data_IF_311984617030
#
_entry.id   IF_311984617030
#
_cell.length_a   1.000
_cell.length_b   1.000
_cell.length_c   1.000
_cell.angle_alpha   90.00
_cell.angle_beta   90.00
_cell.angle_gamma   90.00
#
_symmetry.space_group_name_H-M   'P 1'
#
loop_
_entity.id
_entity.type
_entity.pdbx_description
1 polymer ?
#
# COMPACT_ATOMS: atom_id res chain seq x y z
N UNK A 1 -4.98 12.21 -27.34
CA UNK A 1 -5.57 11.95 -25.97
C UNK A 1 -6.40 10.26 -26.17
N UNK A 2 -6.80 10.23 -27.15
CA UNK A 2 -7.22 8.26 -27.36
C UNK A 2 -6.34 7.71 -27.67
N UNK A 3 -4.98 7.82 -28.27
CA UNK A 3 -3.93 6.81 -28.77
C UNK A 3 -2.92 6.67 -27.45
N UNK A 4 -2.98 7.71 -26.68
CA UNK A 4 -1.92 7.47 -25.52
C UNK A 4 -3.00 6.25 -24.50
N UNK A 5 -4.22 6.76 -24.27
CA UNK A 5 -5.17 5.85 -23.38
C UNK A 5 -5.14 3.67 -23.45
N UNK A 6 -5.06 4.17 -25.55
CA UNK A 6 -4.94 2.65 -26.53
C UNK A 6 -3.74 1.68 -25.72
N UNK A 7 -2.46 3.11 -25.75
CA UNK A 7 -1.18 2.29 -25.79
C UNK A 7 -0.90 2.06 -24.17
N UNK A 8 -1.64 3.00 -23.25
CA UNK A 8 -1.31 2.24 -21.54
C UNK A 8 -1.94 1.02 -21.41
N UNK A 9 -3.02 1.27 -21.86
CA UNK A 9 -3.87 -0.25 -21.38
C UNK A 9 -3.53 -1.80 -22.20
N UNK A 10 -3.04 -1.62 -23.23
CA UNK A 10 -1.91 -2.22 -24.03
C UNK A 10 -0.67 -3.10 -23.14
N UNK A 11 0.00 -1.56 -22.31
CA UNK A 11 1.47 -1.76 -22.12
C UNK A 11 0.73 -2.56 -20.33
N UNK A 12 -0.50 -2.41 -19.70
CA UNK A 12 -0.49 -3.22 -18.86
C UNK A 12 -1.37 -4.62 -18.87
N UNK A 13 -1.86 -4.60 -19.68
CA UNK A 13 -2.50 -6.17 -20.24
C UNK A 13 -1.19 -6.81 -20.54
N UNK A 14 -0.10 -6.36 -21.11
CA UNK A 14 0.84 -7.17 -21.85
C UNK A 14 1.80 -7.48 -20.04
N UNK A 15 2.17 -6.98 -19.21
CA UNK A 15 2.93 -6.84 -18.02
C UNK A 15 2.19 -7.66 -17.06
N UNK A 16 0.58 -7.60 -16.60
CA UNK A 16 -0.02 -8.16 -15.94
C UNK A 16 -0.08 -9.95 -16.48
N UNK A 17 -0.10 -10.11 -17.95
CA UNK A 17 0.14 -11.55 -18.48
C UNK A 17 1.43 -12.24 -18.29
N UNK A 18 2.52 -11.43 -18.55
CA UNK A 18 3.95 -11.57 -18.07
C UNK A 18 3.90 -12.24 -16.85
N UNK A 19 3.67 -11.57 -15.76
CA UNK A 19 3.47 -11.52 -14.36
C UNK A 19 2.88 -12.86 -13.63
N UNK A 20 1.78 -12.85 -14.17
CA UNK A 20 0.83 -14.24 -14.03
C UNK A 20 1.36 -15.85 -14.32
N UNK A 21 2.43 -15.63 -15.47
CA UNK A 21 3.02 -16.87 -16.38
C UNK A 21 3.91 -16.76 -15.84
N UNK A 22 4.75 -16.35 -15.13
CA UNK A 22 6.71 -16.30 -15.05
C UNK A 22 6.94 -16.46 -13.61
N UNK A 23 5.62 -15.95 -12.80
CA UNK A 23 5.73 -15.81 -11.36
C UNK A 23 5.05 -17.18 -10.83
N UNK A 24 5.88 -17.63 -10.02
CA UNK A 24 4.73 -18.93 -9.20
C UNK A 24 4.18 -17.91 -7.92
N UNK A 25 2.72 -17.77 -8.28
CA UNK A 25 2.10 -16.99 -7.25
C UNK A 25 1.19 -18.39 -6.03
N UNK A 26 1.41 -17.91 -5.05
CA UNK A 26 0.07 -18.57 -4.46
C UNK A 26 -0.11 -17.61 -3.23
N UNK A 27 -1.67 -17.88 -2.79
CA UNK A 27 -2.16 -16.66 -1.96
C UNK A 27 -2.44 -17.37 -0.71
N UNK A 28 -2.07 -16.06 0.40
CA UNK A 28 -2.63 -16.14 1.83
C UNK A 28 -3.41 -15.58 2.40
N UNK A 29 -4.21 -15.86 3.25
CA UNK A 29 -5.19 -15.24 4.01
C UNK A 29 -4.80 -15.73 5.49
N UNK A 30 -5.32 -14.31 6.12
CA UNK A 30 -5.61 -14.05 7.02
C UNK A 30 -6.57 -12.83 7.79
N UNK A 31 -7.40 -13.69 8.89
CA UNK A 31 -8.30 -12.76 9.23
C UNK A 31 -7.59 -11.34 10.53
N UNK A 32 -7.79 -10.20 10.67
CA UNK A 32 -7.40 -9.27 11.37
C UNK A 32 -8.11 -8.68 12.10
N UNK A 33 -8.62 -8.89 13.56
CA UNK A 33 -9.44 -7.42 14.49
C UNK A 33 -9.20 -5.58 13.99
N UNK A 34 -10.09 -5.18 13.11
CA UNK A 34 -9.42 -3.51 13.57
C UNK A 34 -10.10 -2.93 14.11
N UNK A 35 -10.62 -3.16 15.06
CA UNK A 35 -12.07 -2.00 15.33
C UNK A 35 -11.18 -1.33 17.04
N UNK A 36 -10.09 -1.64 17.52
CA UNK A 36 -9.10 -0.73 18.28
C UNK A 36 -8.40 0.05 17.36
N UNK A 37 -8.24 -0.26 15.91
CA UNK A 37 -7.55 0.72 15.05
C UNK A 37 -8.13 1.59 14.41
N UNK A 38 -9.59 1.76 14.49
CA UNK A 38 -10.21 2.28 13.82
C UNK A 38 -10.42 3.71 15.33
N UNK A 39 -10.55 2.95 15.76
CA UNK A 39 -10.62 3.97 17.68
C UNK A 39 -9.43 5.07 17.99
N UNK A 40 -8.46 4.05 17.44
CA UNK A 40 -6.95 5.11 17.64
C UNK A 40 -6.89 5.75 16.55
N UNK A 41 -7.56 5.99 14.93
CA UNK A 41 -7.20 6.45 14.18
C UNK A 41 -8.44 7.83 13.97
N UNK A 42 -9.78 7.70 15.12
CA UNK A 42 -10.14 9.03 15.56
C UNK A 42 -9.89 9.39 16.52
N UNK A 43 -9.27 9.32 17.40
CA UNK A 43 -8.72 9.38 18.46
C UNK A 43 -7.56 10.13 18.04
N UNK A 44 -6.63 10.15 17.21
CA UNK A 44 -5.34 10.66 16.35
C UNK A 44 -6.10 11.84 15.74
N UNK A 45 -7.42 12.03 14.78
CA UNK A 45 -8.00 12.72 13.89
C UNK A 45 -8.16 14.16 14.88
N UNK A 46 -8.70 13.33 15.93
CA UNK A 46 -9.61 14.41 16.87
C UNK A 46 -8.60 15.64 17.54
N UNK A 47 -7.26 14.91 17.79
CA UNK A 47 -6.13 15.58 18.33
C UNK A 47 -5.64 16.27 16.94
N UNK A 48 -5.94 16.23 15.88
CA UNK A 48 -5.19 16.40 15.07
C UNK A 48 -6.16 18.11 14.86
N UNK A 49 -7.27 17.45 14.18
CA UNK A 49 -8.09 18.71 14.41
C UNK A 49 -8.18 19.76 14.91
N UNK A 50 -8.09 19.74 16.56
CA UNK A 50 -7.75 20.63 17.73
C UNK A 50 -6.26 21.82 17.13
N UNK A 51 -5.28 20.72 16.58
CA UNK A 51 -4.04 21.61 16.36
C UNK A 51 -4.29 22.26 15.15
N UNK A 52 -5.09 21.87 13.71
CA UNK A 52 -5.77 22.67 12.84
C UNK A 52 -5.61 24.11 12.67
N UNK A 53 -4.80 25.17 12.60
CA UNK A 53 -5.53 26.38 12.23
C UNK A 53 -6.62 26.54 10.93
N UNK A 54 -6.64 25.99 9.84
CA UNK A 54 -7.62 25.97 8.86
C UNK A 54 -8.57 24.56 8.72
N UNK A 55 -9.57 24.68 8.37
CA UNK A 55 -10.42 23.38 7.46
C UNK A 55 -9.54 22.35 6.59
N UNK A 56 -8.81 23.19 5.74
CA UNK A 56 -8.45 22.84 4.70
C UNK A 56 -7.05 21.78 5.24
N UNK A 57 -6.40 22.98 6.42
CA UNK A 57 -4.93 21.72 7.01
C UNK A 57 -5.37 20.84 8.12
N UNK A 58 -6.58 20.84 8.44
CA UNK A 58 -7.33 19.53 9.36
C UNK A 58 -7.63 18.30 8.09
N UNK A 59 -8.17 18.32 7.01
CA UNK A 59 -8.58 17.65 5.78
C UNK A 59 -6.79 17.13 5.39
N UNK A 60 -5.86 17.69 5.02
CA UNK A 60 -4.77 17.32 4.26
C UNK A 60 -3.79 16.45 6.16
N UNK A 61 -4.23 16.79 6.90
CA UNK A 61 -3.50 16.43 8.36
C UNK A 61 -4.62 14.91 8.60
N UNK A 62 -5.57 14.52 8.20
CA UNK A 62 -6.39 13.34 8.14
C UNK A 62 -5.22 11.99 7.88
N UNK A 63 -5.32 11.26 9.20
CA UNK A 63 -4.52 9.71 9.55
C UNK A 63 -5.83 8.88 8.40
N UNK A 64 -6.16 7.97 7.53
CA UNK A 64 -6.41 7.19 7.13
C UNK A 64 -6.29 5.72 7.78
N UNK A 65 -6.92 4.55 8.28
CA UNK A 65 -6.66 3.12 8.08
C UNK A 65 -4.92 2.73 6.87
N UNK A 66 -5.72 3.60 6.04
CA UNK A 66 -4.74 3.16 4.71
C UNK A 66 -3.32 3.18 5.20
N UNK A 67 -3.15 4.66 5.96
CA UNK A 67 -1.69 4.79 6.40
C UNK A 67 -1.28 4.08 7.91
N UNK A 68 -2.26 3.60 8.23
CA UNK A 68 -1.72 2.36 9.36
C UNK A 68 -1.06 1.28 8.91
N UNK A 69 -1.89 1.07 7.83
CA UNK A 69 -1.48 -0.38 6.87
C UNK A 69 -0.66 -0.20 6.32
N UNK A 70 0.08 0.97 5.67
CA UNK A 70 1.21 0.98 5.06
C UNK A 70 2.36 1.30 5.86
N UNK A 71 2.26 1.82 7.21
CA UNK A 71 3.20 1.52 8.01
C UNK A 71 3.88 0.80 8.72
N UNK A 72 2.59 -0.11 8.53
CA UNK A 72 3.06 -1.91 9.17
C UNK A 72 3.37 -2.71 8.40
N UNK A 73 3.09 -2.43 6.73
CA UNK A 73 3.70 -3.16 5.72
C UNK A 73 5.63 -3.16 6.00
N UNK A 74 5.58 -1.37 5.92
CA UNK A 74 6.84 -0.74 5.97
C UNK A 74 8.18 -1.40 7.19
N UNK A 75 7.15 -1.19 8.51
CA UNK A 75 8.15 -1.82 9.66
C UNK A 75 8.18 -3.90 9.31
N UNK A 76 7.25 -4.31 8.59
CA UNK A 76 6.81 -6.21 8.26
C UNK A 76 8.25 -6.00 6.97
N UNK A 77 8.41 -5.32 5.98
CA UNK A 77 9.74 -5.31 5.26
C UNK A 77 10.93 -5.39 5.83
N UNK A 78 11.24 -4.14 7.04
CA UNK A 78 12.25 -4.17 7.54
C UNK A 78 12.45 -5.64 8.48
N UNK A 79 11.80 -6.01 9.19
CA UNK A 79 11.80 -7.14 9.75
C UNK A 79 12.02 -8.38 8.99
N UNK A 80 11.19 -8.60 7.71
CA UNK A 80 11.33 -9.46 7.21
C UNK A 80 11.93 -9.68 5.81
N UNK A 81 13.18 -9.18 5.56
CA UNK A 81 13.32 -8.72 4.48
C UNK A 81 13.37 -9.37 3.09
N UNK A 82 13.54 -10.75 3.28
CA UNK A 82 13.00 -11.63 2.37
C UNK A 82 11.75 -11.31 1.75
N UNK A 83 11.07 -10.83 2.20
CA UNK A 83 9.20 -10.69 1.71
C UNK A 83 9.62 -9.05 0.83
N UNK A 84 10.51 -8.25 1.06
CA UNK A 84 10.77 -7.19 0.19
C UNK A 84 12.06 -7.28 -0.60
N UNK A 85 12.33 -8.50 -1.08
CA UNK A 85 13.17 -9.13 -2.53
C UNK A 85 12.55 -8.92 -3.44
N UNK A 86 13.34 -9.35 -4.36
CA UNK A 86 13.44 -9.37 -5.94
C UNK A 86 14.19 -9.77 -6.94
N UNK A 87 13.47 -11.12 -7.59
CA UNK A 87 13.85 -11.71 -8.43
C UNK A 87 14.48 -11.54 -9.49
N UNK A 88 15.90 -11.18 -10.05
CA UNK A 88 17.07 -10.99 -11.15
C UNK A 88 17.38 -11.96 -12.18
N UNK A 89 15.99 -12.79 -12.15
CA UNK A 89 16.51 -14.08 -12.85
C UNK A 89 17.76 -14.95 -12.17
N UNK A 90 18.98 -14.45 -11.85
CA UNK A 90 20.36 -15.48 -11.53
C UNK A 90 20.31 -14.92 -9.92
N UNK A 91 20.08 -13.94 -9.29
CA UNK A 91 20.22 -13.46 -7.98
C UNK A 91 19.25 -13.31 -7.42
N UNK A 92 18.75 -12.68 -5.85
CA UNK A 92 17.83 -12.27 -5.17
C UNK A 92 18.89 -10.80 -4.70
N UNK A 93 17.78 -9.67 -5.64
CA UNK A 93 18.21 -8.25 -4.99
C UNK A 93 17.22 -7.90 -3.29
N UNK A 94 17.93 -7.96 -2.56
CA UNK A 94 17.20 -7.54 -1.22
C UNK A 94 17.14 -5.68 -1.27
#
# INVERSE_FOLDING_TARGET
MFLLTILVSQALGHRLTESQRTVPHYYLSTDVEVDQLIELCDRVNDRLAKRAISKEEAENLKVTLNDVIIKAAAATCLRIPECNSSWQGDFIRQ
#
